data_IF_420790278583
#
_entry.id   IF_420790278583
#
_cell.length_a   1.000
_cell.length_b   1.000
_cell.length_c   1.000
_cell.angle_alpha   90.00
_cell.angle_beta   90.00
_cell.angle_gamma   90.00
#
_symmetry.space_group_name_H-M   'P 1'
#
loop_
_entity.id
_entity.type
_entity.pdbx_description
1 polymer ?
#
# COMPACT_ATOMS: atom_id res chain seq x y z
N UNK A 1 -8.76 -27.81 -39.11
CA UNK A 1 -10.11 -28.59 -39.01
C UNK A 1 -10.04 -30.11 -38.68
N UNK A 2 -10.01 -30.76 -37.59
CA UNK A 2 -9.68 -31.70 -36.76
C UNK A 2 -9.30 -31.14 -35.44
N UNK A 3 -9.85 -32.29 -34.18
CA UNK A 3 -11.03 -33.09 -34.01
C UNK A 3 -10.64 -33.31 -32.31
N UNK A 4 -11.63 -33.95 -31.56
CA UNK A 4 -11.86 -34.35 -30.34
C UNK A 4 -12.41 -32.83 -28.82
N UNK A 5 -13.40 -32.71 -29.10
CA UNK A 5 -14.43 -32.39 -27.70
C UNK A 5 -14.90 -32.93 -27.12
N UNK A 6 -15.36 -33.32 -25.73
CA UNK A 6 -16.64 -33.42 -24.93
C UNK A 6 -16.53 -34.65 -23.96
N UNK A 7 -15.90 -34.04 -22.65
CA UNK A 7 -16.28 -35.25 -21.35
C UNK A 7 -16.69 -33.79 -20.85
N UNK A 8 -17.72 -33.75 -19.47
CA UNK A 8 -19.42 -34.31 -19.81
C UNK A 8 -19.38 -33.19 -18.06
N UNK A 9 -20.55 -32.75 -18.82
CA UNK A 9 -21.31 -32.39 -17.20
C UNK A 9 -21.47 -33.24 -16.52
N UNK A 10 -21.78 -33.06 -14.83
CA UNK A 10 -23.19 -33.00 -14.06
C UNK A 10 -22.80 -33.39 -12.63
N UNK A 11 -23.20 -31.94 -11.85
CA UNK A 11 -23.27 -31.56 -10.49
C UNK A 11 -24.05 -33.12 -9.72
N UNK A 12 -23.77 -33.13 -8.76
CA UNK A 12 -25.20 -32.90 -7.45
C UNK A 12 -24.21 -33.00 -6.18
N UNK A 13 -24.44 -32.44 -5.11
CA UNK A 13 -24.06 -32.78 -3.62
C UNK A 13 -24.82 -33.43 -2.79
N UNK A 14 -24.51 -33.99 -1.47
CA UNK A 14 -24.97 -33.86 -0.15
C UNK A 14 -24.08 -34.51 0.57
N UNK A 15 -23.89 -34.27 1.91
CA UNK A 15 -23.14 -34.94 2.85
C UNK A 15 -23.95 -36.28 3.20
N UNK A 16 -23.25 -36.95 4.28
CA UNK A 16 -22.31 -37.11 5.13
C UNK A 16 -22.15 -38.73 5.62
N UNK A 17 -20.73 -38.83 6.13
CA UNK A 17 -20.74 -39.94 6.84
C UNK A 17 -19.58 -40.43 6.58
N UNK A 18 -18.86 -40.27 8.34
CA UNK A 18 -17.70 -40.69 8.91
C UNK A 18 -16.67 -40.76 8.20
N UNK A 19 -15.15 -40.25 8.50
CA UNK A 19 -14.06 -40.38 8.73
C UNK A 19 -12.67 -40.12 7.92
N UNK A 20 -12.45 -39.39 7.45
CA UNK A 20 -11.03 -38.79 7.43
C UNK A 20 -10.79 -37.63 7.13
N UNK A 21 -10.53 -36.99 8.26
CA UNK A 21 -10.01 -35.45 8.02
C UNK A 21 -8.94 -35.16 7.75
N UNK A 22 -8.79 -34.87 6.30
CA UNK A 22 -7.08 -34.00 6.20
C UNK A 22 -7.23 -32.67 6.61
N UNK A 23 -6.41 -33.00 7.85
CA UNK A 23 -6.00 -31.77 8.45
C UNK A 23 -4.52 -31.20 7.10
N UNK A 24 -4.69 -30.29 6.91
CA UNK A 24 -3.66 -29.17 5.86
C UNK A 24 -3.51 -28.69 6.99
N UNK A 25 -1.96 -29.00 7.63
CA UNK A 25 -1.58 -27.86 8.53
C UNK A 25 -0.59 -26.65 7.42
N UNK A 26 -1.38 -25.57 7.39
CA UNK A 26 -0.70 -24.69 7.01
C UNK A 26 -0.31 -23.56 8.09
N UNK A 27 0.63 -23.96 8.51
CA UNK A 27 1.31 -22.89 10.03
C UNK A 27 1.49 -21.93 9.23
N UNK A 28 0.98 -20.78 9.00
CA UNK A 28 0.96 -19.19 8.59
C UNK A 28 1.01 -18.95 10.45
N UNK A 29 2.01 -18.33 10.86
CA UNK A 29 2.48 -17.90 12.36
C UNK A 29 2.13 -16.50 12.26
N UNK A 30 1.13 -16.00 11.57
CA UNK A 30 0.53 -14.89 11.92
C UNK A 30 0.01 -14.36 13.00
N UNK A 31 1.11 -14.34 14.27
CA UNK A 31 0.76 -13.81 15.73
C UNK A 31 0.14 -12.53 15.61
N UNK A 32 -1.01 -12.10 16.07
CA UNK A 32 -1.82 -10.50 16.43
C UNK A 32 -2.38 -9.88 14.81
N UNK A 33 -3.29 -10.61 14.55
CA UNK A 33 -4.59 -10.07 14.01
C UNK A 33 -5.27 -9.43 15.42
N UNK A 34 -5.20 -8.17 15.32
CA UNK A 34 -5.68 -7.52 16.20
C UNK A 34 -7.35 -7.52 15.90
N UNK A 35 -8.30 -7.99 16.28
CA UNK A 35 -9.17 -7.73 16.26
C UNK A 35 -9.62 -6.05 15.83
N UNK A 36 -9.73 -5.35 14.67
CA UNK A 36 -9.88 -4.19 14.62
C UNK A 36 -11.46 -4.48 14.68
N UNK A 37 -11.99 -3.53 14.97
CA UNK A 37 -13.72 -3.09 14.90
C UNK A 37 -13.88 -2.58 14.10
N UNK A 38 -14.46 -2.90 12.94
CA UNK A 38 -14.73 -1.81 11.74
C UNK A 38 -16.30 -1.29 11.68
N UNK A 39 -16.72 -0.88 12.64
CA UNK A 39 -17.90 -0.44 12.80
C UNK A 39 -18.03 1.39 12.95
N UNK A 40 -16.77 1.70 12.63
CA UNK A 40 -16.06 3.32 12.52
C UNK A 40 -15.42 3.63 11.57
N UNK A 41 -15.05 2.58 10.67
CA UNK A 41 -14.09 2.94 9.24
C UNK A 41 -14.94 3.94 8.30
N UNK A 42 -15.61 4.93 8.64
CA UNK A 42 -16.04 5.98 7.60
C UNK A 42 -14.75 7.22 7.52
N UNK A 43 -14.72 7.53 6.33
CA UNK A 43 -13.69 8.75 5.94
C UNK A 43 -14.11 9.93 7.12
N UNK A 44 -13.36 10.27 7.69
CA UNK A 44 -13.35 11.58 8.10
C UNK A 44 -13.72 12.98 7.01
N UNK A 45 -14.44 13.39 7.05
CA UNK A 45 -14.99 14.93 6.77
C UNK A 45 -15.09 16.25 7.09
N UNK A 46 -14.63 17.69 6.63
CA UNK A 46 -14.58 18.97 7.18
C UNK A 46 -16.19 19.42 6.19
N UNK A 47 -17.10 19.71 6.97
CA UNK A 47 -18.25 20.67 6.48
C UNK A 47 -18.21 21.61 6.07
N UNK A 48 -18.59 22.14 4.91
CA UNK A 48 -18.35 23.41 4.59
C UNK A 48 -20.03 24.13 3.80
N UNK A 49 -20.61 25.21 4.54
CA UNK A 49 -22.09 25.77 3.97
C UNK A 49 -21.36 26.13 3.11
N UNK A 50 -22.14 26.09 1.56
CA UNK A 50 -21.97 26.68 0.58
C UNK A 50 -22.87 27.57 0.34
N UNK A 51 -22.66 29.54 0.09
CA UNK A 51 -23.59 30.07 0.15
C UNK A 51 -23.72 30.95 -0.82
N UNK A 52 -24.44 31.48 -1.62
CA UNK A 52 -25.04 32.57 -2.81
C UNK A 52 -24.57 33.61 -2.45
N UNK A 53 -24.48 34.41 -3.42
CA UNK A 53 -23.68 36.52 -2.97
C UNK A 53 -24.53 37.18 -2.44
N UNK A 54 -25.88 35.96 -1.85
CA UNK A 54 -26.95 37.01 -0.99
C UNK A 54 -26.92 36.24 0.61
N UNK A 55 -25.72 35.57 0.74
CA UNK A 55 -25.28 34.83 2.02
C UNK A 55 -26.12 33.71 1.97
N UNK A 56 -27.07 33.43 1.33
CA UNK A 56 -28.65 32.10 1.80
C UNK A 56 -27.42 30.82 1.43
N UNK A 57 -27.65 30.24 2.75
CA UNK A 57 -26.91 28.52 2.15
C UNK A 57 -27.50 27.69 1.21
N UNK A 58 -26.41 27.26 0.04
CA UNK A 58 -26.94 26.54 -1.03
C UNK A 58 -26.49 25.24 -1.16
N UNK A 59 -26.70 24.69 0.35
CA UNK A 59 -26.02 23.16 0.33
C UNK A 59 -24.91 23.32 0.86
N UNK A 60 -24.59 21.81 1.24
CA UNK A 60 -23.10 21.21 1.85
C UNK A 60 -21.95 20.49 1.04
N UNK A 61 -21.13 20.95 1.30
CA UNK A 61 -19.97 20.40 1.28
C UNK A 61 -19.01 19.26 2.06
N UNK A 62 -19.24 18.06 1.92
CA UNK A 62 -18.28 17.13 2.79
C UNK A 62 -17.16 16.84 1.70
N UNK A 63 -15.69 17.75 2.27
CA UNK A 63 -14.62 17.59 1.83
C UNK A 63 -13.99 16.37 2.74
N UNK A 64 -13.02 15.47 1.59
CA UNK A 64 -12.40 14.79 3.04
C UNK A 64 -11.11 15.52 3.52
N UNK A 65 -11.20 15.04 5.03
CA UNK A 65 -10.09 15.54 6.03
C UNK A 65 -9.11 15.06 6.38
N UNK A 66 -7.96 14.98 5.23
CA UNK A 66 -7.05 14.63 5.00
C UNK A 66 -5.47 14.41 6.54
N UNK A 67 -6.50 15.46 7.47
CA UNK A 67 -5.82 15.70 8.83
C UNK A 67 -6.22 14.44 9.98
N UNK A 68 -7.19 14.03 9.45
CA UNK A 68 -8.31 12.46 10.14
C UNK A 68 -7.53 11.86 9.40
N UNK A 69 -7.60 11.31 8.12
CA UNK A 69 -7.96 10.14 7.16
C UNK A 69 -6.55 9.61 7.30
N UNK A 70 -6.65 8.44 7.47
CA UNK A 70 -5.77 7.69 7.90
C UNK A 70 -5.79 6.51 6.74
N UNK A 71 -4.42 5.15 6.41
CA UNK A 71 -5.00 4.70 5.42
C UNK A 71 -6.23 3.29 5.98
N UNK A 72 -6.30 3.13 7.50
CA UNK A 72 -6.91 2.50 8.19
C UNK A 72 -8.54 3.21 7.58
N UNK A 73 -8.35 4.38 7.74
CA UNK A 73 -10.33 4.20 7.33
C UNK A 73 -10.55 4.29 5.71
N UNK A 74 -9.51 4.35 4.77
CA UNK A 74 -9.74 3.33 3.55
C UNK A 74 -10.60 2.15 3.84
N UNK A 75 -10.77 1.45 5.02
CA UNK A 75 -11.41 0.45 4.88
C UNK A 75 -10.92 -1.06 3.80
N UNK A 76 -11.87 -1.48 3.21
CA UNK A 76 -11.68 -2.56 2.33
C UNK A 76 -11.77 -2.58 0.82
N UNK A 77 -11.02 -3.11 -0.37
CA UNK A 77 -11.70 -3.29 -1.55
C UNK A 77 -13.30 -3.62 -1.67
N UNK A 78 -14.08 -3.14 -2.41
CA UNK A 78 -15.55 -2.96 -2.77
C UNK A 78 -15.53 -4.06 -3.96
N UNK A 79 -14.11 -4.37 -4.89
CA UNK A 79 -14.37 -5.36 -5.29
C UNK A 79 -13.07 -5.90 -5.56
N UNK A 80 -12.80 -7.89 -6.41
CA UNK A 80 -11.77 -8.37 -6.46
C UNK A 80 -10.84 -7.93 -7.69
N UNK A 81 -9.57 -8.20 -7.61
CA UNK A 81 -8.40 -7.49 -8.44
C UNK A 81 -7.01 -8.64 -8.13
N UNK A 82 -6.31 -8.19 -9.23
CA UNK A 82 -5.10 -8.61 -9.55
C UNK A 82 -3.96 -7.98 -9.80
N UNK A 83 -2.96 -8.04 -10.20
CA UNK A 83 -1.52 -7.42 -10.63
C UNK A 83 -0.68 -9.04 -10.70
N UNK A 84 -0.41 -8.73 -12.38
CA UNK A 84 0.48 -9.86 -13.02
C UNK A 84 2.01 -9.82 -12.02
N UNK A 85 2.59 -10.57 -12.06
CA UNK A 85 4.02 -11.06 -11.45
C UNK A 85 5.04 -10.84 -12.77
N UNK A 86 4.23 -10.62 -13.98
CA UNK A 86 5.43 -9.99 -15.21
C UNK A 86 6.16 -9.05 -15.02
N UNK A 87 5.78 -8.21 -14.03
CA UNK A 87 6.74 -6.61 -14.23
C UNK A 87 7.17 -6.23 -13.10
N UNK A 88 7.16 -7.88 -11.80
CA UNK A 88 8.11 -7.70 -11.07
C UNK A 88 9.69 -6.69 -10.83
N UNK A 89 10.51 -7.59 -12.31
CA UNK A 89 11.79 -7.51 -12.72
C UNK A 89 12.23 -6.15 -13.10
N UNK A 90 10.89 -4.89 -12.79
CA UNK A 90 11.14 -4.01 -13.34
C UNK A 90 11.16 -2.50 -12.70
N UNK A 91 10.84 -3.51 -11.11
CA UNK A 91 10.54 -2.35 -10.25
C UNK A 91 10.89 -2.38 -9.12
N UNK A 92 11.79 -3.13 -9.15
CA UNK A 92 12.06 -3.43 -7.82
C UNK A 92 12.01 -4.14 -6.35
N UNK A 93 10.65 -4.43 -6.59
CA UNK A 93 10.25 -5.09 -5.63
C UNK A 93 9.08 -6.20 -6.11
N UNK A 94 7.96 -6.95 -5.49
CA UNK A 94 6.85 -7.81 -5.92
C UNK A 94 6.09 -7.18 -6.06
N UNK A 95 5.69 -7.23 -7.83
CA UNK A 95 4.13 -6.33 -7.62
C UNK A 95 2.89 -7.27 -7.61
N UNK A 96 3.36 -8.82 -7.99
CA UNK A 96 2.36 -9.48 -8.15
C UNK A 96 1.61 -10.11 -6.66
N UNK A 97 0.09 -9.48 -6.77
CA UNK A 97 -0.84 -9.68 -6.27
C UNK A 97 -2.30 -9.89 -6.54
N UNK A 98 -3.21 -10.42 -5.77
CA UNK A 98 -4.37 -10.57 -5.49
C UNK A 98 -4.96 -10.08 -4.29
N UNK A 99 -6.23 -9.61 -4.73
CA UNK A 99 -7.31 -9.68 -3.48
C UNK A 99 -8.21 -9.83 -4.07
N UNK A 100 -8.84 -9.93 -2.34
CA UNK A 100 -10.83 -10.38 -2.66
C UNK A 100 -11.50 -8.91 -2.47
N UNK A 101 -12.61 -8.80 -2.69
CA UNK A 101 -13.48 -7.98 -2.10
C UNK A 101 -13.81 -8.07 -0.33
N UNK A 102 -13.79 -7.27 0.15
CA UNK A 102 -13.59 -7.15 1.51
C UNK A 102 -12.26 -7.21 2.36
N UNK A 103 -11.33 -7.56 1.57
CA UNK A 103 -9.37 -7.50 2.00
C UNK A 103 -9.50 -6.31 2.15
N UNK A 104 -9.05 -6.33 3.21
CA UNK A 104 -8.41 -5.20 3.87
C UNK A 104 -7.31 -4.33 3.43
N UNK A 105 -7.42 -2.89 2.79
CA UNK A 105 -6.63 -2.19 2.03
C UNK A 105 -4.97 -1.88 2.71
N UNK A 106 -4.96 -1.77 4.16
CA UNK A 106 -3.61 -2.30 4.58
C UNK A 106 -3.11 -3.24 3.78
N UNK A 107 -4.02 -4.53 4.30
CA UNK A 107 -2.93 -6.14 3.92
C UNK A 107 -2.57 -6.09 2.29
N UNK A 108 -2.84 -5.19 1.65
CA UNK A 108 -2.71 -5.37 0.23
C UNK A 108 -1.44 -4.07 -0.77
N UNK A 109 -1.97 -3.05 -0.56
CA UNK A 109 -1.01 -2.34 -0.49
C UNK A 109 0.27 -2.31 0.30
N UNK A 110 1.37 -2.34 -0.29
CA UNK A 110 2.84 -2.17 -0.86
C UNK A 110 3.22 -1.13 0.04
N UNK A 111 4.60 -0.81 0.32
CA UNK A 111 5.29 0.57 0.43
C UNK A 111 5.85 1.38 -1.08
N UNK A 112 6.29 0.10 -1.78
CA UNK A 112 6.41 0.60 -3.14
C UNK A 112 5.25 0.72 -4.20
N UNK A 113 4.61 0.91 -3.63
CA UNK A 113 2.86 1.49 -4.09
C UNK A 113 2.98 3.11 -3.71
N UNK A 114 3.24 3.28 -2.92
CA UNK A 114 3.05 4.55 -2.23
C UNK A 114 4.38 5.40 -2.04
N UNK A 115 5.25 4.53 -2.34
CA UNK A 115 6.65 5.95 -2.14
C UNK A 115 6.39 7.15 -3.03
N UNK A 116 6.17 7.28 -4.77
CA UNK A 116 6.16 8.06 -5.21
C UNK A 116 5.20 8.93 -4.66
N UNK A 117 3.54 8.53 -4.53
CA UNK A 117 2.68 9.68 -3.87
C UNK A 117 2.49 10.00 -2.41
N UNK A 118 3.48 9.52 -1.56
CA UNK A 118 3.29 9.32 0.28
C UNK A 118 4.47 9.82 0.23
N UNK A 119 5.66 9.25 -0.23
CA UNK A 119 7.45 9.13 -0.01
C UNK A 119 7.25 8.72 1.42
N UNK A 120 6.73 7.61 1.33
CA UNK A 120 6.64 6.57 3.14
C UNK A 120 8.07 6.29 3.06
N UNK A 121 9.50 5.98 2.16
CA UNK A 121 10.33 5.46 2.54
C UNK A 121 11.08 6.80 3.00
N UNK A 122 10.71 7.49 2.76
CA UNK A 122 11.34 8.76 3.53
C UNK A 122 10.95 9.15 5.23
N UNK A 123 9.92 8.38 5.83
CA UNK A 123 9.58 7.99 7.43
C UNK A 123 10.93 7.60 7.84
N UNK A 124 11.23 7.61 9.19
CA UNK A 124 12.18 6.94 10.00
C UNK A 124 11.09 6.79 10.95
N UNK A 125 11.73 5.19 11.49
CA UNK A 125 10.80 4.69 12.45
C UNK A 125 10.09 5.27 13.73
N UNK A 126 11.44 6.26 14.39
CA UNK A 126 10.61 7.14 15.23
C UNK A 126 9.89 8.05 14.88
N UNK A 127 10.06 8.80 13.58
CA UNK A 127 8.28 9.53 12.57
C UNK A 127 7.43 8.88 12.80
N UNK A 128 7.12 7.56 12.54
CA UNK A 128 6.15 6.55 12.44
C UNK A 128 5.41 6.38 14.04
N UNK A 129 6.05 5.82 14.98
CA UNK A 129 5.75 6.23 15.81
C UNK A 129 5.14 7.62 16.98
N UNK A 130 6.03 8.51 16.37
CA UNK A 130 5.41 10.01 16.64
C UNK A 130 4.25 10.34 16.08
N UNK A 131 4.25 10.07 14.59
CA UNK A 131 3.06 10.52 14.03
C UNK A 131 1.79 9.63 14.04
N UNK A 132 1.85 8.48 14.18
CA UNK A 132 0.95 7.53 14.80
C UNK A 132 0.06 7.28 16.05
N UNK A 133 1.05 8.33 16.77
CA UNK A 133 0.77 8.36 18.45
C UNK A 133 1.17 7.04 19.12
N UNK A 134 2.03 6.18 18.79
CA UNK A 134 1.89 4.70 19.53
C UNK A 134 3.50 5.19 20.04
N UNK A 135 4.01 4.58 21.15
CA UNK A 135 5.36 4.24 22.45
C UNK A 135 6.16 3.71 21.41
N UNK A 136 7.23 4.44 21.29
CA UNK A 136 8.48 2.95 20.99
C UNK A 136 9.11 2.54 22.32
N UNK A 137 8.82 2.70 22.88
CA UNK A 137 8.68 1.42 24.49
C UNK A 137 7.85 0.39 24.17
N UNK A 138 7.00 0.75 23.51
CA UNK A 138 5.67 -0.50 23.27
C UNK A 138 5.38 -1.37 21.95
N UNK A 139 6.34 -0.83 21.14
CA UNK A 139 6.21 -1.46 19.37
C UNK A 139 7.57 -2.29 19.41
N UNK A 140 7.31 -3.82 19.47
CA UNK A 140 8.64 -4.24 19.56
C UNK A 140 9.33 -4.51 18.05
N UNK A 141 9.94 -4.94 18.17
CA UNK A 141 11.10 -5.08 16.75
C UNK A 141 10.42 -6.20 16.19
N UNK A 142 9.70 -7.38 16.39
CA UNK A 142 8.78 -7.96 15.57
C UNK A 142 7.64 -7.32 14.33
N UNK A 143 7.07 -6.38 15.49
CA UNK A 143 6.04 -5.64 15.06
C UNK A 143 6.35 -4.67 13.67
N UNK A 144 7.56 -4.76 13.34
CA UNK A 144 8.20 -3.97 12.23
C UNK A 144 9.00 -4.89 11.87
N UNK A 145 7.85 -5.03 10.58
CA UNK A 145 8.38 -6.41 9.54
C UNK A 145 9.21 -6.36 8.34
N UNK A 146 9.71 -4.87 8.60
CA UNK A 146 11.29 -4.58 7.96
C UNK A 146 12.50 -4.95 8.52
N UNK A 147 12.23 -5.30 9.69
CA UNK A 147 13.55 -5.37 10.56
C UNK A 147 13.40 -7.54 10.50
N UNK A 148 12.10 -7.85 10.59
CA UNK A 148 11.99 -9.70 10.69
C UNK A 148 12.77 -10.26 9.29
N UNK A 149 12.46 -9.63 8.30
CA UNK A 149 12.79 -9.87 6.90
C UNK A 149 14.42 -9.54 6.39
N UNK A 150 15.02 -9.03 7.07
CA UNK A 150 16.45 -8.49 7.57
C UNK A 150 17.66 -9.62 7.74
N UNK A 151 18.64 -9.56 7.09
CA UNK A 151 19.47 -10.52 7.94
C UNK A 151 20.39 -10.07 8.78
N UNK A 152 21.30 -10.32 9.96
CA UNK A 152 22.13 -9.70 10.21
C UNK A 152 23.21 -8.95 9.34
N UNK A 153 23.79 -8.94 8.19
CA UNK A 153 24.47 -8.50 7.83
C UNK A 153 23.80 -6.98 6.98
N UNK A 154 22.34 -7.32 6.91
CA UNK A 154 21.61 -6.21 6.26
C UNK A 154 21.29 -5.50 7.16
N UNK A 155 20.74 -5.96 8.18
CA UNK A 155 20.32 -5.06 9.41
C UNK A 155 21.56 -4.26 9.83
N UNK A 156 22.47 -4.66 9.96
CA UNK A 156 24.18 -3.90 10.05
C UNK A 156 23.84 -2.73 9.14
N UNK A 157 24.03 -3.03 7.67
CA UNK A 157 23.83 -2.01 6.65
C UNK A 157 22.93 -0.86 6.85
N UNK A 158 21.76 -1.47 7.30
CA UNK A 158 20.80 -0.65 7.26
C UNK A 158 20.75 0.44 8.81
N UNK A 159 22.03 -0.03 9.87
CA UNK A 159 22.43 0.53 11.02
C UNK A 159 23.72 0.58 11.13
N UNK A 160 24.35 1.62 10.01
CA UNK A 160 25.71 1.62 10.52
C UNK A 160 26.29 2.09 11.43
N UNK A 161 25.50 2.96 12.44
CA UNK A 161 26.33 3.29 13.61
C UNK A 161 26.53 2.29 14.89
N UNK A 162 25.82 1.19 14.70
CA UNK A 162 26.24 -0.18 15.53
C UNK A 162 27.41 -0.63 15.21
N UNK A 163 27.88 -0.49 14.13
CA UNK A 163 29.14 -1.50 13.62
C UNK A 163 29.94 -1.09 14.89
N UNK A 164 29.72 0.22 15.13
CA UNK A 164 31.02 0.25 16.16
C UNK A 164 30.82 0.09 17.83
N UNK A 165 29.14 -0.13 17.74
CA UNK A 165 28.82 -1.01 19.08
C UNK A 165 29.43 -1.89 19.79
N UNK A 166 29.42 -1.95 21.28
CA UNK A 166 29.79 -3.78 21.44
C UNK A 166 28.45 -4.49 21.11
N UNK A 167 28.78 -5.63 20.59
CA UNK A 167 27.34 -6.30 20.92
C UNK A 167 26.42 -6.43 21.79
N UNK A 168 27.04 -6.79 23.14
CA UNK A 168 26.19 -6.77 24.26
C UNK A 168 25.41 -5.75 24.48
N UNK A 169 25.18 -4.03 23.49
CA UNK A 169 24.56 -3.31 23.64
C UNK A 169 23.46 -2.97 22.79
N UNK A 170 23.48 -3.97 21.44
CA UNK A 170 22.56 -5.01 20.82
C UNK A 170 21.73 -5.69 21.34
N UNK A 171 20.73 -6.03 21.73
CA UNK A 171 20.21 -7.21 22.27
C UNK A 171 19.90 -8.20 21.71
N UNK A 172 19.23 -7.91 20.51
CA UNK A 172 18.95 -8.75 19.55
C UNK A 172 20.52 -9.61 19.09
N UNK A 173 21.08 -9.14 18.33
CA UNK A 173 22.77 -9.26 18.53
C UNK A 173 23.58 -10.16 19.60
N UNK A 174 23.32 -9.65 20.76
CA UNK A 174 23.70 -10.14 21.90
C UNK A 174 23.33 -11.14 22.35
N UNK A 175 21.80 -11.81 22.45
CA UNK A 175 21.43 -13.21 22.35
C UNK A 175 21.61 -13.88 21.16
N UNK A 176 21.39 -13.66 20.04
CA UNK A 176 22.20 -14.22 19.38
C UNK A 176 23.73 -15.03 19.28
N UNK A 177 24.46 -14.23 19.79
CA UNK A 177 26.01 -14.67 20.09
C UNK A 177 25.83 -15.62 21.26
N UNK A 178 25.05 -15.40 22.52
CA UNK A 178 24.73 -15.90 23.46
C UNK A 178 23.86 -17.34 23.27
N UNK A 179 23.24 -17.38 22.55
CA UNK A 179 22.77 -18.93 21.90
C UNK A 179 23.82 -19.43 21.08
N UNK A 180 24.59 -18.86 20.15
CA UNK A 180 25.36 -20.00 18.76
C UNK A 180 27.07 -20.09 19.95
N UNK A 181 27.35 -19.25 20.56
CA UNK A 181 28.57 -19.49 21.60
C UNK A 181 28.57 -19.81 22.58
N UNK A 182 27.86 -19.87 23.64
CA UNK A 182 27.61 -20.47 25.21
C UNK A 182 28.40 -19.96 26.00
N UNK A 183 29.17 -20.84 26.54
CA UNK A 183 29.98 -20.35 27.20
C UNK A 183 31.38 -19.46 27.17
N UNK A 184 31.59 -19.27 25.49
CA UNK A 184 32.09 -18.03 25.08
C UNK A 184 32.00 -16.93 24.94
N UNK A 185 31.03 -16.50 25.00
CA UNK A 185 29.96 -15.95 24.94
C UNK A 185 30.49 -14.20 25.67
N UNK A 186 31.01 -14.48 27.14
CA UNK A 186 31.16 -13.69 27.52
C UNK A 186 32.46 -12.56 26.74
N UNK A 187 32.91 -13.10 26.38
CA UNK A 187 34.16 -12.18 25.61
C UNK A 187 34.05 -11.75 24.07
N UNK A 188 32.89 -12.57 23.52
CA UNK A 188 32.82 -11.92 22.13
C UNK A 188 31.91 -10.32 22.47
N UNK A 189 30.88 -10.70 23.32
CA UNK A 189 29.96 -9.31 23.34
C UNK A 189 30.40 -8.52 23.88
N UNK A 190 31.66 -8.25 23.75
CA UNK A 190 32.40 -6.85 24.20
C UNK A 190 33.41 -6.53 23.15
N UNK A 191 32.99 -7.33 21.48
CA UNK A 191 33.52 -7.21 20.41
C UNK A 191 32.79 -6.08 20.01
N UNK A 192 33.35 -4.81 19.00
CA UNK A 192 31.92 -4.52 18.01
C UNK A 192 31.38 -5.39 17.41
N UNK A 193 30.30 -4.82 16.65
CA UNK A 193 29.04 -5.63 16.06
C UNK A 193 29.90 -6.02 14.61
N UNK A 194 30.78 -5.09 14.34
CA UNK A 194 31.48 -5.21 12.41
C UNK A 194 31.96 -6.60 12.55
N UNK A 195 32.66 -7.23 13.73
CA UNK A 195 33.07 -8.54 13.77
C UNK A 195 32.24 -9.31 13.25
N UNK A 196 30.83 -9.38 13.19
CA UNK A 196 29.66 -9.88 12.68
C UNK A 196 29.48 -10.38 11.51
N UNK A 197 30.23 -9.08 10.77
CA UNK A 197 30.19 -9.19 9.26
C UNK A 197 31.07 -9.29 7.97
N UNK A 198 32.16 -9.47 9.32
CA UNK A 198 33.96 -9.04 8.57
C UNK A 198 33.67 -10.00 7.77
N UNK A 199 33.37 -11.14 7.48
CA UNK A 199 33.64 -12.39 6.53
C UNK A 199 33.69 -12.37 4.71
N UNK A 200 33.25 -10.78 4.63
CA UNK A 200 33.37 -10.46 2.82
C UNK A 200 34.33 -9.60 2.86
N UNK A 201 34.65 -8.78 3.25
CA UNK A 201 35.20 -7.71 3.04
C UNK A 201 37.16 -8.17 2.69
N UNK A 202 37.37 -9.27 3.19
CA UNK A 202 39.05 -9.51 2.77
C UNK A 202 38.60 -10.70 2.21
N UNK A 203 38.52 -11.34 1.40
CA UNK A 203 39.48 -12.41 0.39
C UNK A 203 40.56 -12.93 0.72
N UNK A 204 40.87 -13.54 1.87
CA UNK A 204 41.96 -14.18 1.68
C UNK A 204 42.34 -14.79 2.99
N UNK A 205 41.19 -15.70 3.51
CA UNK A 205 41.62 -16.85 4.50
C UNK A 205 40.39 -17.28 4.96
N UNK A 206 39.44 -18.67 3.79
CA UNK A 206 38.88 -19.69 4.41
C UNK A 206 39.25 -20.24 5.42
N UNK A 207 37.88 -19.65 6.44
CA UNK A 207 37.42 -21.11 7.28
C UNK A 207 35.88 -21.42 7.07
N UNK A 208 35.49 -22.27 5.72
CA UNK A 208 34.48 -22.42 5.83
C UNK A 208 33.59 -23.48 6.73
N UNK A 209 32.70 -22.80 7.03
CA UNK A 209 31.58 -23.22 8.30
C UNK A 209 30.09 -23.24 7.39
N UNK A 210 30.09 -23.46 6.12
CA UNK A 210 29.05 -24.29 5.34
C UNK A 210 28.79 -25.12 5.86
N UNK A 211 28.15 -25.88 7.00
CA UNK A 211 26.85 -26.65 7.35
C UNK A 211 26.56 -26.74 8.25
N UNK A 212 25.99 -25.64 9.15
CA UNK A 212 25.42 -25.36 10.46
C UNK A 212 24.24 -25.02 10.39
N UNK A 213 23.96 -24.06 8.90
CA UNK A 213 22.65 -23.18 9.29
C UNK A 213 21.38 -23.23 8.87
N UNK A 214 21.24 -24.79 8.48
CA UNK A 214 19.81 -25.49 8.12
C UNK A 214 19.16 -25.85 9.25
N UNK A 215 19.29 -25.84 10.09
CA UNK A 215 18.30 -26.48 11.93
C UNK A 215 18.71 -25.56 12.51
N UNK A 216 17.81 -24.38 12.72
CA UNK A 216 17.71 -23.43 13.81
C UNK A 216 16.54 -24.17 14.04
N UNK A 217 16.08 -25.00 15.37
CA UNK A 217 14.71 -25.15 15.88
C UNK A 217 13.92 -24.11 15.89
N UNK A 218 12.63 -23.76 15.36
CA UNK A 218 11.87 -23.19 15.94
C UNK A 218 11.14 -23.90 17.25
N UNK A 219 10.83 -23.35 18.43
CA UNK A 219 10.48 -23.84 19.64
C UNK A 219 11.83 -24.07 20.32
N UNK A 220 12.33 -23.61 21.31
CA UNK A 220 12.87 -24.32 22.63
C UNK A 220 13.23 -25.76 22.77
N UNK A 221 14.60 -26.25 22.72
CA UNK A 221 15.34 -26.49 24.18
C UNK A 221 16.91 -27.24 23.34
N UNK A 222 18.06 -26.70 23.56
CA UNK A 222 19.40 -26.44 24.00
C UNK A 222 20.05 -26.37 22.51
N UNK A 223 21.06 -25.50 22.34
CA UNK A 223 21.97 -25.58 21.00
C UNK A 223 23.08 -26.46 20.74
N UNK A 224 23.61 -27.14 20.01
CA UNK A 224 24.10 -28.13 19.56
C UNK A 224 25.65 -27.21 19.93
N UNK A 225 26.31 -27.71 20.32
CA UNK A 225 28.15 -27.20 20.77
C UNK A 225 28.91 -27.08 19.17
N UNK A 226 28.79 -25.71 19.26
CA UNK A 226 29.99 -25.77 18.42
C UNK A 226 31.62 -25.34 18.84
N UNK A 227 31.92 -26.65 19.17
CA UNK A 227 33.38 -26.58 19.66
C UNK A 227 34.52 -26.05 18.06
N UNK A 228 34.97 -25.18 18.25
CA UNK A 228 36.61 -25.36 17.53
C UNK A 228 36.97 -23.74 17.49
N UNK A 229 37.72 -23.21 18.79
CA UNK A 229 38.28 -21.85 18.43
C UNK A 229 39.63 -22.10 19.27
N UNK A 230 40.70 -22.93 18.84
CA UNK A 230 42.14 -22.63 19.50
C UNK A 230 42.67 -21.35 19.41
N UNK A 231 42.85 -20.54 20.73
CA UNK A 231 43.21 -19.42 21.04
C UNK A 231 44.45 -18.98 21.21
N UNK A 232 45.29 -18.99 19.78
CA UNK A 232 46.81 -18.56 19.39
C UNK A 232 46.74 -17.88 18.38
N UNK A 233 46.64 -16.41 18.17
CA UNK A 233 46.45 -15.18 17.50
C UNK A 233 45.75 -14.19 18.00
N UNK A 234 46.68 -13.24 17.48
CA UNK A 234 46.16 -11.58 18.07
C UNK A 234 45.24 -10.84 16.71
N UNK A 235 44.29 -11.89 16.41
CA UNK A 235 43.50 -11.38 15.11
C UNK A 235 42.34 -11.21 16.04
N UNK A 236 41.63 -9.84 15.59
CA UNK A 236 40.23 -9.62 15.52
C UNK A 236 38.85 -11.54 15.61
N UNK A 237 38.14 -11.95 16.29
CA UNK A 237 37.60 -12.84 16.08
C UNK A 237 36.68 -12.66 14.98
N UNK A 238 37.05 -13.50 13.88
CA UNK A 238 35.82 -13.27 13.02
C UNK A 238 34.62 -14.53 12.80
N UNK A 239 33.34 -13.67 13.15
CA UNK A 239 32.28 -15.04 13.54
C UNK A 239 31.41 -13.97 12.07
N UNK A 240 31.41 -14.87 10.97
CA UNK A 240 30.09 -14.51 10.00
C UNK A 240 29.22 -15.34 10.47
N UNK A 241 28.82 -14.37 10.94
CA UNK A 241 26.53 -14.70 10.86
C UNK A 241 25.59 -13.84 9.96
N UNK A 242 26.86 -12.88 8.93
CA UNK A 242 26.07 -11.98 8.14
C UNK A 242 24.86 -12.47 7.60
N UNK A 243 24.53 -13.60 6.74
CA UNK A 243 23.56 -14.56 6.50
C UNK A 243 22.00 -14.86 7.18
N UNK A 244 22.78 -14.61 8.39
CA UNK A 244 21.57 -15.07 9.37
C UNK A 244 19.75 -14.44 9.70
N UNK A 245 18.90 -14.80 9.25
CA UNK A 245 17.83 -13.94 9.33
C UNK A 245 17.57 -13.50 10.94
N UNK A 246 16.73 -12.09 10.81
CA UNK A 246 16.65 -11.47 11.72
C UNK A 246 15.54 -12.44 12.55
N UNK A 247 14.76 -12.22 12.14
CA UNK A 247 13.11 -13.15 12.01
C UNK A 247 13.16 -14.60 13.44
N UNK A 248 14.75 -15.18 12.62
CA UNK A 248 14.95 -16.16 13.86
C UNK A 248 15.32 -16.16 14.85
N UNK A 249 15.10 -14.70 15.18
CA UNK A 249 15.45 -14.02 16.61
C UNK A 249 13.98 -14.04 17.57
N UNK A 250 13.89 -14.10 18.62
CA UNK A 250 12.77 -13.73 19.38
C UNK A 250 12.64 -12.30 19.41
N UNK A 251 12.15 -11.39 17.92
CA UNK A 251 11.91 -10.29 18.36
C UNK A 251 10.78 -9.60 19.29
N UNK A 252 10.54 -10.20 19.48
CA UNK A 252 8.71 -9.75 20.39
C UNK A 252 9.71 -9.33 21.70
N UNK A 253 10.63 -9.61 22.29
CA UNK A 253 11.60 -9.76 23.69
C UNK A 253 12.47 -7.76 23.34
N UNK A 254 12.42 -7.30 22.45
CA UNK A 254 13.17 -6.09 21.99
C UNK A 254 11.93 -5.35 21.31
N UNK A 255 12.17 -3.78 21.83
CA UNK A 255 11.18 -2.53 21.43
C UNK A 255 12.08 -2.20 20.99
N UNK A 256 11.56 -0.79 20.07
CA UNK A 256 12.19 0.03 19.32
C UNK A 256 13.13 1.03 19.93
N UNK A 257 13.08 1.23 21.21
CA UNK A 257 13.42 2.02 22.01
C UNK A 257 15.38 0.82 22.30
N UNK A 258 15.04 -0.15 22.97
CA UNK A 258 15.90 -1.02 23.35
C UNK A 258 17.36 -1.21 22.60
N UNK A 259 17.50 -0.93 21.37
CA UNK A 259 18.59 -0.90 20.08
C UNK A 259 18.40 0.76 19.93
N UNK A 260 19.80 1.62 20.56
CA UNK A 260 19.88 2.74 20.14
C UNK A 260 20.35 3.20 18.97
N UNK A 261 19.42 4.27 18.03
CA UNK A 261 19.50 4.85 16.78
C UNK A 261 19.17 3.91 15.78
N UNK A 262 18.64 3.09 15.76
CA UNK A 262 17.29 2.35 14.80
C UNK A 262 15.90 3.45 14.36
N UNK A 263 15.82 3.62 15.77
CA UNK A 263 14.76 4.35 15.39
C UNK A 263 14.77 5.84 14.36
N UNK A 264 16.12 5.97 14.39
CA UNK A 264 16.67 7.09 13.44
C UNK A 264 16.99 7.08 11.88
N UNK A 265 16.27 5.40 11.55
CA UNK A 265 16.58 5.02 10.53
C UNK A 265 15.56 5.25 8.94
N UNK A 266 15.89 5.35 8.20
CA UNK A 266 14.49 6.07 7.56
C UNK A 266 14.19 4.48 6.88
N UNK A 267 13.05 3.91 6.55
CA UNK A 267 12.41 2.58 5.97
C UNK A 267 12.98 2.99 4.90
N UNK A 268 13.39 3.26 3.98
CA UNK A 268 13.85 3.60 2.65
C UNK A 268 15.42 2.93 2.34
N UNK A 269 16.10 2.51 3.58
CA UNK A 269 17.43 1.92 3.86
C UNK A 269 17.54 0.75 4.60
N UNK A 270 16.15 0.12 4.36
CA UNK A 270 16.04 -1.14 4.99
C UNK A 270 16.14 -2.10 3.94
N UNK A 271 16.58 -3.41 3.79
CA UNK A 271 16.54 -4.25 2.44
C UNK A 271 15.56 -4.69 2.09
N UNK A 272 14.75 -4.69 0.72
CA UNK A 272 13.25 -5.15 0.39
C UNK A 272 12.20 -4.80 1.03
N UNK A 273 12.68 -3.09 1.81
CA UNK A 273 11.85 -2.57 2.55
C UNK A 273 10.24 -2.00 1.29
N UNK A 274 10.25 -2.04 -0.04
CA UNK A 274 8.96 -1.72 -0.62
C UNK A 274 8.08 -2.82 -0.89
N UNK A 275 8.42 -4.11 -0.42
CA UNK A 275 8.06 -5.43 -0.18
C UNK A 275 6.63 -5.37 0.54
N UNK A 276 6.99 -4.74 1.75
CA UNK A 276 6.40 -4.76 2.83
C UNK A 276 5.23 -4.20 2.87
N UNK A 277 3.69 -4.61 3.13
CA UNK A 277 2.72 -4.34 3.29
C UNK A 277 2.38 -3.35 4.78
N UNK A 278 1.18 -2.10 4.22
CA UNK A 278 0.97 -1.18 5.45
C UNK A 278 1.22 -1.73 6.48
N UNK A 279 0.45 -3.14 6.67
CA UNK A 279 0.23 -3.65 7.83
C UNK A 279 1.61 -4.44 8.68
N UNK A 280 2.16 -4.35 8.37
CA UNK A 280 3.31 -5.37 8.66
C UNK A 280 4.11 -4.64 9.41
N UNK A 281 3.92 -2.51 9.32
CA UNK A 281 4.78 -2.05 10.20
C UNK A 281 3.89 -1.07 11.17
N UNK A 282 4.25 -1.41 12.37
CA UNK A 282 3.04 -1.03 13.55
C UNK A 282 3.01 0.65 13.41
N UNK A 283 1.69 1.10 13.35
CA UNK A 283 1.67 2.60 13.44
C UNK A 283 1.33 3.08 11.78
N UNK A 284 2.45 2.52 11.12
CA UNK A 284 1.98 3.02 9.86
C UNK A 284 0.61 3.83 9.39
N UNK A 285 0.01 2.68 8.99
CA UNK A 285 -1.52 3.00 8.50
C UNK A 285 -2.17 3.61 9.70
N UNK A 286 -1.80 4.06 10.46
CA UNK A 286 -2.76 5.15 11.12
C UNK A 286 -1.78 6.22 11.20
N UNK A 287 -1.07 7.10 10.23
CA UNK A 287 -0.22 7.99 9.99
C UNK A 287 -1.60 9.12 9.18
N UNK A 288 -2.16 9.92 9.60
CA UNK A 288 -3.26 10.84 8.50
C UNK A 288 -1.98 11.35 7.37
N UNK A 289 -3.11 11.52 6.76
CA UNK A 289 -2.50 11.67 4.88
C UNK A 289 -1.45 12.83 4.64
N UNK A 290 -1.92 14.07 5.71
CA UNK A 290 -1.29 15.46 5.58
C UNK A 290 0.09 15.24 6.33
N UNK A 291 0.21 14.01 7.04
CA UNK A 291 1.79 13.95 8.01
C UNK A 291 2.77 13.09 6.63
N UNK A 292 1.96 12.83 5.93
CA UNK A 292 2.77 11.91 4.99
C UNK A 292 4.15 13.23 4.63
N UNK A 293 5.41 12.68 4.31
CA UNK A 293 6.87 13.45 3.86
C UNK A 293 6.16 14.07 2.34
N UNK A 294 5.42 13.40 1.53
CA UNK A 294 4.28 14.09 0.35
C UNK A 294 2.85 13.73 0.89
N UNK A 295 2.27 15.38 1.51
CA UNK A 295 1.00 15.37 2.00
C UNK A 295 -0.09 15.51 1.13
N UNK A 296 -0.91 14.51 1.32
CA UNK A 296 -2.29 15.18 0.10
C UNK A 296 -3.18 16.42 1.18
N UNK A 297 -3.45 17.68 0.71
CA UNK A 297 -4.03 18.55 0.83
C UNK A 297 -5.50 18.62 0.32
N UNK A 298 -6.59 18.72 0.99
CA UNK A 298 -7.54 19.68 0.34
C UNK A 298 -8.01 20.24 -0.32
N UNK A 299 -7.57 20.55 -1.74
CA UNK A 299 -8.20 21.87 -2.61
C UNK A 299 -9.53 21.62 -2.89
N UNK A 300 -10.15 22.80 -2.51
CA UNK A 300 -11.70 23.53 -2.65
C UNK A 300 -11.30 24.23 -4.41
N UNK A 301 -10.27 23.26 -5.48
CA UNK A 301 -10.49 24.41 -6.63
C UNK A 301 -11.80 23.36 -7.13
N UNK A 302 -12.34 23.54 -8.09
CA UNK A 302 -13.39 23.32 -8.98
C UNK A 302 -14.39 22.39 -8.26
N UNK A 303 -15.25 23.30 -7.73
CA UNK A 303 -16.43 22.75 -7.14
C UNK A 303 -18.00 22.84 -7.91
N UNK A 304 -18.83 21.53 -7.75
CA UNK A 304 -19.62 21.59 -8.94
C UNK A 304 -20.81 20.87 -7.71
N UNK A 305 -22.54 21.33 -7.51
CA UNK A 305 -22.87 20.79 -7.35
C UNK A 305 -23.63 19.61 -8.12
N UNK A 306 -24.40 18.25 -7.74
CA UNK A 306 -24.64 17.43 -8.29
C UNK A 306 -26.42 17.77 -8.67
N UNK A 307 -26.64 17.87 -9.69
CA UNK A 307 -28.00 18.44 -10.20
C UNK A 307 -28.87 17.00 -9.96
N UNK A 308 -28.26 16.59 -10.93
CA UNK A 308 -29.40 14.86 -11.72
C UNK A 308 -28.31 13.64 -11.46
N UNK A 309 -28.91 12.38 -11.56
CA UNK A 309 -28.50 11.46 -11.04
C UNK A 309 -28.62 10.60 -12.23
N UNK A 310 -28.32 10.10 -13.12
CA UNK A 310 -29.07 9.37 -14.00
C UNK A 310 -28.30 7.48 -14.28
N UNK A 311 -28.95 6.36 -14.08
CA UNK A 311 -28.90 5.69 -14.21
C UNK A 311 -28.57 4.70 -15.88
N UNK A 312 -29.47 4.75 -16.15
CA UNK A 312 -29.23 4.46 -17.96
C UNK A 312 -29.51 5.35 -18.89
N UNK A 313 -28.51 6.00 -19.16
CA UNK A 313 -28.28 7.23 -19.46
C UNK A 313 -29.69 7.68 -20.62
N UNK A 314 -29.36 9.68 -20.64
CA UNK A 314 -29.73 10.08 -21.63
C UNK A 314 -28.82 11.15 -22.92
N UNK A 315 -28.70 9.64 -24.29
CA UNK A 315 -28.18 10.63 -24.97
C UNK A 315 -26.41 10.59 -24.98
N UNK A 316 -25.62 11.04 -25.92
CA UNK A 316 -24.64 11.45 -26.58
C UNK A 316 -24.08 12.35 -25.62
N UNK A 317 -22.61 12.10 -24.94
CA UNK A 317 -22.02 12.91 -24.09
C UNK A 317 -20.96 13.46 -25.15
N UNK A 318 -21.12 14.92 -25.50
CA UNK A 318 -19.91 15.21 -26.54
C UNK A 318 -18.79 16.04 -25.59
N UNK A 319 -17.74 15.73 -26.57
CA UNK A 319 -16.40 16.42 -26.02
C UNK A 319 -16.47 17.88 -25.26
N UNK A 320 -15.71 18.50 -24.20
CA UNK A 320 -16.41 19.37 -23.50
C UNK A 320 -17.55 19.57 -22.90
N UNK A 321 -18.50 18.64 -22.77
CA UNK A 321 -20.12 18.18 -21.91
C UNK A 321 -19.36 17.28 -20.88
N UNK A 322 -18.09 16.91 -20.57
CA UNK A 322 -17.73 15.62 -19.92
C UNK A 322 -16.57 16.45 -19.03
N UNK A 323 -17.05 16.13 -17.57
CA UNK A 323 -15.33 16.11 -17.05
C UNK A 323 -14.98 15.17 -16.48
N UNK A 324 -14.89 14.57 -17.12
CA UNK A 324 -14.45 12.69 -17.04
C UNK A 324 -13.36 12.50 -17.82
N UNK A 325 -12.00 11.81 -17.49
CA UNK A 325 -11.00 11.07 -18.25
C UNK A 325 -9.85 10.74 -17.10
N UNK A 326 -8.71 11.20 -17.85
CA UNK A 326 -7.62 10.98 -17.08
C UNK A 326 -6.68 12.23 -17.58
N UNK A 327 -5.21 12.00 -16.58
CA UNK A 327 -3.93 12.82 -17.22
C UNK A 327 -3.07 12.39 -18.24
N UNK A 328 -3.94 11.25 -18.94
CA UNK A 328 -3.15 10.74 -20.12
C UNK A 328 -4.46 11.69 -21.44
N UNK A 329 -5.53 11.09 -21.12
CA UNK A 329 -6.73 11.04 -22.47
C UNK A 329 -7.28 12.85 -22.14
N UNK A 330 -6.83 13.40 -20.69
CA UNK A 330 -7.92 14.84 -20.59
C UNK A 330 -9.05 14.56 -20.05
N UNK A 331 -9.54 15.63 -19.57
CA UNK A 331 -10.55 15.36 -18.54
C UNK A 331 -12.09 15.92 -19.18
N UNK A 332 -12.29 15.58 -20.81
CA UNK A 332 -13.13 16.00 -21.95
C UNK A 332 -13.73 14.78 -22.80
N UNK A 333 -13.34 13.25 -21.44
CA UNK A 333 -13.43 12.21 -22.61
C UNK A 333 -15.18 12.21 -23.29
N UNK A 334 -15.32 11.87 -24.76
CA UNK A 334 -16.78 11.67 -24.86
C UNK A 334 -17.54 10.44 -24.76
N UNK A 335 -18.28 10.11 -24.50
CA UNK A 335 -19.86 9.07 -24.68
C UNK A 335 -20.37 9.63 -26.03
N UNK A 336 -19.94 8.21 -26.79
CA UNK A 336 -21.17 8.04 -28.06
C UNK A 336 -21.90 7.45 -28.09
N UNK A 337 -22.49 6.58 -26.69
CA UNK A 337 -23.75 6.00 -26.25
C UNK A 337 -24.64 6.71 -25.17
N UNK A 338 -25.25 6.34 -24.44
CA UNK A 338 -25.86 6.31 -23.19
C UNK A 338 -24.95 5.70 -22.31
N UNK A 339 -24.61 7.03 -21.14
CA UNK A 339 -23.65 6.62 -20.09
C UNK A 339 -24.11 7.00 -19.12
N UNK A 340 -23.76 5.91 -17.75
CA UNK A 340 -24.41 6.50 -16.47
C UNK A 340 -23.90 7.25 -16.33
N UNK A 341 -24.33 8.35 -15.59
CA UNK A 341 -23.34 10.06 -14.65
C UNK A 341 -24.28 10.68 -13.92
N UNK A 342 -23.35 11.68 -13.17
CA UNK A 342 -24.17 12.36 -12.49
C UNK A 342 -23.92 13.80 -13.50
N UNK A 343 -25.16 14.73 -13.44
CA UNK A 343 -25.14 16.10 -14.29
C UNK A 343 -24.64 16.99 -12.95
N UNK A 344 -24.13 17.88 -12.97
CA UNK A 344 -23.13 19.37 -12.66
C UNK A 344 -23.88 20.68 -13.19
N UNK A 345 -23.99 20.97 -11.71
CA UNK A 345 -24.54 22.74 -11.88
C UNK A 345 -23.28 23.11 -11.11
N UNK A 346 -24.07 24.56 -11.45
CA UNK A 346 -23.21 25.83 -10.58
C UNK A 346 -23.79 26.27 -9.29
N UNK A 347 -23.12 27.41 -8.85
CA UNK A 347 -24.00 27.81 -6.95
C UNK A 347 -25.05 28.73 -7.94
N UNK A 348 -24.98 29.28 -9.05
CA UNK A 348 -26.67 30.35 -9.08
C UNK A 348 -27.95 29.11 -9.43
N UNK A 349 -28.47 28.68 -8.52
CA UNK A 349 -29.16 28.06 -8.72
C UNK A 349 -30.72 29.03 -9.10
N UNK A 350 -30.23 29.85 -10.26
CA UNK A 350 -30.77 31.24 -10.89
C UNK A 350 -30.76 31.54 -12.16
N UNK A 351 -30.77 30.78 -13.08
CA UNK A 351 -30.79 31.12 -14.52
C UNK A 351 -30.19 32.46 -14.75
N UNK A 352 -29.42 32.90 -14.73
CA UNK A 352 -28.54 34.21 -15.02
C UNK A 352 -27.37 33.75 -16.35
N UNK A 353 -27.46 34.64 -16.79
CA UNK A 353 -26.65 34.63 -18.44
C UNK A 353 -24.96 34.08 -18.40
N UNK A 354 -24.43 33.81 -16.75
CA UNK A 354 -22.89 33.54 -16.36
C UNK A 354 -23.26 32.10 -16.15
N UNK A 355 -23.03 31.27 -17.07
CA UNK A 355 -22.94 29.81 -16.94
C UNK A 355 -21.08 29.93 -16.32
N UNK A 356 -21.05 28.99 -15.54
CA UNK A 356 -19.95 28.11 -14.93
C UNK A 356 -19.19 27.46 -15.66
N UNK A 357 -18.09 27.39 -16.03
CA UNK A 357 -17.65 26.30 -16.55
C UNK A 357 -18.18 24.60 -16.45
N UNK A 358 -18.66 24.30 -15.35
CA UNK A 358 -19.56 22.87 -14.70
C UNK A 358 -21.12 22.70 -15.42
N UNK A 359 -21.72 23.87 -15.54
CA UNK A 359 -23.13 24.10 -15.70
C UNK A 359 -23.31 23.01 -16.71
N UNK A 360 -24.30 22.40 -16.66
CA UNK A 360 -24.92 20.61 -17.71
C UNK A 360 -23.49 19.76 -17.60
N UNK A 361 -22.44 19.83 -17.53
CA UNK A 361 -21.77 19.07 -17.49
C UNK A 361 -21.95 17.81 -16.86
N UNK A 362 -21.27 16.76 -17.21
CA UNK A 362 -21.28 14.85 -16.74
C UNK A 362 -19.74 14.41 -16.03
N UNK A 363 -20.08 13.84 -15.16
CA UNK A 363 -19.37 13.01 -14.71
C UNK A 363 -19.96 11.29 -14.97
N UNK A 364 -19.12 10.92 -15.80
CA UNK A 364 -19.82 9.63 -16.35
C UNK A 364 -18.84 8.62 -15.33
N UNK A 365 -19.91 7.39 -15.47
CA UNK A 365 -19.37 6.08 -14.49
C UNK A 365 -18.45 5.42 -14.99
N UNK A 366 -16.96 5.59 -14.09
CA UNK A 366 -15.71 5.22 -14.51
C UNK A 366 -15.40 3.44 -14.97
N UNK A 367 -16.45 2.83 -14.72
CA UNK A 367 -16.58 1.28 -15.25
C UNK A 367 -17.93 0.96 -16.44
N UNK A 368 -17.98 1.95 -17.17
CA UNK A 368 -19.07 2.40 -18.31
C UNK A 368 -18.28 1.37 -18.46
N UNK A 369 -18.52 -0.07 -19.44
CA UNK A 369 -18.52 -1.28 -20.32
C UNK A 369 -18.78 -0.91 -21.94
N UNK A 370 -19.10 0.73 -21.62
CA UNK A 370 -19.27 0.91 -23.06
C UNK A 370 -18.06 1.60 -23.89
N UNK A 371 -17.42 2.77 -22.70
CA UNK A 371 -16.86 3.61 -23.26
C UNK A 371 -15.24 3.48 -23.49
N UNK A 372 -14.35 1.98 -23.30
CA UNK A 372 -13.36 1.96 -22.77
C UNK A 372 -12.51 0.59 -24.43
N UNK A 373 -11.89 1.05 -24.83
CA UNK A 373 -10.87 0.45 -25.77
C UNK A 373 -10.63 -0.86 -25.55
N UNK A 374 -10.61 -1.60 -26.04
CA UNK A 374 -10.73 -3.45 -25.99
C UNK A 374 -9.25 -3.70 -25.30
N UNK A 375 -9.59 -3.51 -23.53
CA UNK A 375 -8.87 -5.22 -23.59
C UNK A 375 -9.15 -6.24 -23.02
N UNK A 376 -9.14 -7.60 -23.69
CA UNK A 376 -9.72 -8.83 -24.01
C UNK A 376 -10.51 -9.10 -22.59
N UNK A 377 -10.26 -8.98 -21.36
CA UNK A 377 -10.86 -8.99 -19.93
C UNK A 377 -11.53 -7.45 -19.07
N UNK A 378 -11.34 -6.62 -19.93
CA UNK A 378 -11.70 -5.49 -19.01
C UNK A 378 -11.85 -4.00 -19.69
N UNK A 379 -13.35 -4.08 -20.38
CA UNK A 379 -13.63 -3.29 -21.30
C UNK A 379 -14.33 -1.93 -20.95
N UNK A 380 -13.45 -1.02 -19.85
CA UNK A 380 -13.91 0.28 -19.38
C UNK A 380 -12.55 0.80 -19.11
N UNK A 381 -13.07 2.12 -19.16
CA UNK A 381 -11.63 2.94 -18.76
C UNK A 381 -11.57 4.16 -19.83
N UNK A 382 -10.13 4.71 -19.52
CA UNK A 382 -9.85 5.50 -20.32
C UNK A 382 -8.17 5.65 -21.14
N UNK A 383 -7.48 5.61 -22.01
CA UNK A 383 -6.21 5.80 -21.56
C UNK A 383 -5.41 6.63 -20.22
N UNK A 384 -4.37 5.98 -19.70
CA UNK A 384 -3.17 6.19 -18.42
C UNK A 384 -2.44 5.80 -18.63
N UNK A 385 -1.98 6.17 -17.66
CA UNK A 385 -0.09 5.45 -16.97
C UNK A 385 0.41 6.44 -17.99
N UNK A 386 1.95 6.20 -17.81
CA UNK A 386 3.08 7.12 -18.72
C UNK A 386 3.97 6.22 -18.79
N UNK A 387 5.11 6.04 -20.06
CA UNK A 387 6.15 5.25 -19.72
C UNK A 387 6.01 3.78 -19.89
N UNK A 388 6.95 3.08 -19.95
CA UNK A 388 6.80 1.55 -19.69
C UNK A 388 5.76 1.17 -19.40
N UNK A 389 5.65 1.21 -17.85
CA UNK A 389 5.07 1.18 -17.00
C UNK A 389 3.49 1.81 -17.40
N UNK A 390 2.70 2.24 -18.12
CA UNK A 390 1.62 2.87 -19.25
C UNK A 390 1.46 1.73 -19.66
N UNK A 391 1.84 0.54 -19.91
CA UNK A 391 1.37 -0.81 -20.76
C UNK A 391 0.81 -1.30 -19.27
N UNK A 392 1.03 -1.52 -18.34
CA UNK A 392 0.45 -2.19 -17.06
C UNK A 392 -1.33 -1.87 -17.50
N UNK A 393 -2.14 -2.93 -16.96
CA UNK A 393 -3.46 -2.72 -17.13
C UNK A 393 -3.76 -2.02 -18.32
N UNK A 394 -3.03 -2.84 -19.42
CA UNK A 394 -3.23 -2.32 -20.74
C UNK A 394 -3.47 -0.92 -21.45
N UNK A 395 -2.78 0.09 -20.78
CA UNK A 395 -2.63 1.50 -20.05
C UNK A 395 -3.96 2.22 -19.77
N UNK A 396 -5.09 1.59 -19.67
CA UNK A 396 -6.09 1.75 -18.97
C UNK A 396 -6.34 2.05 -17.30
N UNK A 397 -7.20 2.81 -17.37
CA UNK A 397 -7.71 3.17 -15.86
C UNK A 397 -9.02 3.58 -15.65
N UNK A 398 -9.97 3.76 -14.76
CA UNK A 398 -11.36 4.25 -14.50
C UNK A 398 -11.42 5.40 -14.78
N UNK A 399 -12.31 5.78 -15.49
CA UNK A 399 -12.54 6.97 -16.54
C UNK A 399 -13.28 7.83 -14.98
N UNK A 400 -12.44 9.00 -14.19
CA UNK A 400 -12.87 9.55 -13.64
C UNK A 400 -11.67 11.02 -13.26
N UNK A 401 -11.23 11.36 -12.15
CA UNK A 401 -10.97 12.86 -11.53
C UNK A 401 -9.65 12.62 -11.03
N UNK A 402 -8.59 13.07 -10.75
CA UNK A 402 -7.50 13.60 -9.64
C UNK A 402 -7.58 14.92 -9.10
N UNK A 403 -8.85 14.77 -8.00
CA UNK A 403 -9.37 15.80 -7.59
C UNK A 403 -7.87 16.44 -6.22
N UNK A 404 -7.58 15.48 -5.75
CA UNK A 404 -6.35 15.77 -4.97
C UNK A 404 -4.94 14.83 -5.08
N UNK A 405 -4.55 16.02 -6.43
CA UNK A 405 -3.17 15.42 -6.69
C UNK A 405 -3.09 13.52 -7.75
N UNK A 406 -1.25 13.20 -7.20
CA UNK A 406 -1.64 12.25 -8.36
C UNK A 406 -1.66 10.72 -7.42
N UNK A 407 -1.74 11.41 -6.21
CA UNK A 407 -1.78 10.50 -4.71
C UNK A 407 -2.75 9.18 -5.40
N UNK A 408 -3.87 9.03 -5.40
CA UNK A 408 -5.00 8.78 -6.55
C UNK A 408 -5.87 9.18 -6.87
N UNK A 409 -6.60 8.53 -7.67
CA UNK A 409 -7.90 8.67 -8.69
C UNK A 409 -9.23 8.95 -7.96
N UNK A 410 -10.05 9.56 -8.25
CA UNK A 410 -11.19 9.28 -7.75
C UNK A 410 -12.26 9.24 -9.06
N UNK A 411 -13.06 7.98 -9.30
CA UNK A 411 -13.88 8.05 -10.24
C UNK A 411 -15.27 7.29 -9.55
N UNK A 412 -16.49 8.41 -10.02
CA UNK A 412 -17.42 7.42 -9.69
C UNK A 412 -17.62 6.13 -10.18
N UNK A 413 -18.28 5.23 -8.90
CA UNK A 413 -18.56 3.65 -9.25
C UNK A 413 -20.16 2.72 -8.72
N UNK A 414 -20.80 3.82 -8.47
CA UNK A 414 -21.69 3.57 -8.85
C UNK A 414 -23.40 4.60 -8.83
N UNK A 415 -24.42 4.26 -9.25
CA UNK A 415 -25.44 5.78 -9.46
C UNK A 415 -26.74 4.57 -9.03
N UNK A 416 -27.24 5.25 -8.83
CA UNK A 416 -29.06 4.97 -8.80
C UNK A 416 -30.14 5.87 -8.54
N UNK A 417 -30.55 6.09 -9.89
CA UNK A 417 -31.58 7.39 -10.33
C UNK A 417 -32.87 6.90 -9.42
N UNK A 418 -32.87 5.93 -8.45
CA UNK A 418 -34.59 5.54 -7.97
C UNK A 418 -34.20 6.70 -6.35
N UNK A 419 -32.71 6.06 -6.22
CA UNK A 419 -32.58 6.91 -4.65
C UNK A 419 -31.74 8.20 -4.68
N UNK A 420 -31.49 8.54 -5.78
CA UNK A 420 -31.15 9.85 -6.12
C UNK A 420 -29.16 9.87 -4.82
N UNK A 421 -28.70 8.52 -5.60
CA UNK A 421 -27.24 8.64 -4.96
C UNK A 421 -26.71 7.95 -6.26
N UNK A 422 -25.12 8.37 -5.11
CA UNK A 422 -23.74 8.48 -6.48
C UNK A 422 -22.91 7.65 -5.62
N UNK A 423 -21.86 6.46 -5.64
CA UNK A 423 -21.35 6.12 -4.99
C UNK A 423 -19.76 6.65 -5.78
N UNK A 424 -18.41 6.68 -4.84
CA UNK A 424 -17.32 7.09 -5.40
C UNK A 424 -16.13 6.12 -4.83
N UNK A 425 -15.33 5.85 -6.04
CA UNK A 425 -14.03 5.01 -5.40
C UNK A 425 -12.80 5.12 -5.79
N UNK A 426 -11.78 4.89 -5.20
CA UNK A 426 -10.52 5.84 -5.07
C UNK A 426 -9.36 4.17 -5.50
N UNK A 427 -8.55 4.82 -6.45
CA UNK A 427 -7.51 4.01 -6.87
C UNK A 427 -6.61 4.39 -6.89
N UNK A 428 -5.13 3.81 -6.16
CA UNK A 428 -4.07 3.88 -6.66
C UNK A 428 -3.23 3.58 -7.46
N UNK A 429 -1.99 4.11 -8.02
CA UNK A 429 -1.28 3.56 -9.36
C UNK A 429 0.10 3.73 -8.40
N UNK A 430 1.40 2.77 -8.78
CA UNK A 430 2.57 3.38 -8.27
C UNK A 430 3.36 3.34 -9.49
N UNK A 431 4.95 4.47 -9.32
CA UNK A 431 5.71 4.69 -10.18
C UNK A 431 6.94 4.29 -9.95
N UNK A 432 7.89 4.42 -10.89
CA UNK A 432 9.17 3.97 -11.11
C UNK A 432 10.10 5.24 -11.64
N UNK A 433 10.27 6.18 -10.85
CA UNK A 433 11.24 7.24 -11.28
C UNK A 433 12.69 7.09 -11.24
N UNK A 434 13.07 5.92 -11.41
CA UNK A 434 14.74 5.85 -11.27
C UNK A 434 15.49 5.75 -12.43
N UNK A 435 16.91 5.15 -12.92
CA UNK A 435 17.48 5.15 -13.71
C UNK A 435 17.69 3.82 -14.35
N UNK A 436 17.20 3.63 -15.71
CA UNK A 436 16.36 4.19 -16.14
C UNK A 436 14.98 4.69 -15.53
N UNK A 437 13.95 5.96 -15.92
CA UNK A 437 12.45 6.20 -15.48
C UNK A 437 11.66 5.10 -16.10
N UNK A 438 10.84 4.62 -15.50
CA UNK A 438 9.99 3.69 -16.06
C UNK A 438 8.61 4.02 -16.40
N UNK A 439 8.54 5.66 -15.65
CA UNK A 439 7.51 5.86 -15.94
C UNK A 439 6.00 5.70 -14.39
N UNK A 440 5.03 5.28 -14.63
CA UNK A 440 3.64 5.09 -13.90
C UNK A 440 2.75 4.45 -14.61
N UNK A 441 2.16 3.39 -13.83
CA UNK A 441 0.92 2.52 -14.42
C UNK A 441 -0.05 3.84 -14.09
N UNK A 442 -1.14 2.88 -15.37
CA UNK A 442 -2.62 3.71 -14.55
C UNK A 442 -2.84 3.49 -13.17
N UNK A 443 -3.97 4.41 -12.98
CA UNK A 443 -4.59 4.28 -11.34
C UNK A 443 -5.46 2.60 -11.79
N UNK A 444 -5.31 1.81 -11.14
CA UNK A 444 -5.92 0.18 -11.19
C UNK A 444 -5.96 -0.42 -9.83
N UNK A 445 -5.35 0.17 -8.74
CA UNK A 445 -5.33 -0.80 -7.40
C UNK A 445 -6.66 -0.10 -6.68
N UNK A 446 -7.27 -0.80 -6.76
CA UNK A 446 -8.90 -0.50 -6.08
C UNK A 446 -9.93 -1.29 -6.94
N UNK A 447 -11.28 -1.37 -6.49
CA UNK A 447 -10.97 -0.12 -6.51
C UNK A 447 -11.52 0.26 -4.57
N UNK A 448 -11.49 1.21 -3.78
CA UNK A 448 -11.68 1.46 -2.43
C UNK A 448 -12.48 2.40 -2.45
N UNK A 449 -13.80 1.95 -1.50
CA UNK A 449 -15.11 2.32 -1.32
C UNK A 449 -14.53 4.34 -0.65
N UNK A 450 -15.13 5.39 -1.24
CA UNK A 450 -14.64 6.32 -1.07
C UNK A 450 -16.28 7.31 -0.53
N UNK A 451 -15.92 9.02 -0.47
CA UNK A 451 -17.26 9.40 -0.11
C UNK A 451 -18.31 9.80 -1.53
N UNK A 452 -19.35 9.28 -1.10
CA UNK A 452 -20.39 8.96 -1.74
C UNK A 452 -20.81 10.58 -2.22
N UNK A 453 -21.67 10.54 -3.35
CA UNK A 453 -22.22 11.94 -3.85
C UNK A 453 -23.18 11.43 -3.40
N UNK A 454 -24.54 12.85 -3.35
CA UNK A 454 -26.02 12.22 -3.49
C UNK A 454 -26.35 13.80 -4.19
N UNK A 455 -27.78 13.54 -4.85
CA UNK A 455 -28.35 15.15 -5.29
C UNK A 455 -28.33 15.69 -4.42
N UNK A 456 -28.11 17.73 -4.90
CA UNK A 456 -27.65 18.85 -4.16
C UNK A 456 -26.56 18.64 -3.33
N UNK A 457 -25.66 17.31 -3.23
CA UNK A 457 -24.35 17.38 -2.48
C UNK A 457 -23.40 18.34 -3.66
N UNK A 458 -22.52 19.15 -2.65
CA UNK A 458 -21.20 19.54 -3.12
C UNK A 458 -20.36 18.70 -3.64
N UNK A 459 -19.29 18.20 -4.86
CA UNK A 459 -18.59 17.20 -5.01
C UNK A 459 -16.73 18.21 -5.69
N UNK A 460 -15.98 17.88 -5.45
CA UNK A 460 -14.58 18.68 -5.89
C UNK A 460 -14.45 17.84 -6.47
N UNK A 461 -14.32 18.41 -8.06
CA UNK A 461 -13.68 18.36 -9.47
C UNK A 461 -12.27 18.45 -9.46
N UNK A 462 -11.44 19.27 -8.29
CA UNK A 462 -10.42 19.57 -8.47
C UNK A 462 -9.62 20.26 -9.96
N UNK A 463 -8.40 20.56 -9.84
CA UNK A 463 -7.65 21.32 -11.10
C UNK A 463 -7.89 20.19 -11.86
N UNK A 464 -8.44 20.95 -13.02
CA UNK A 464 -8.70 19.72 -14.55
C UNK A 464 -8.42 20.68 -15.54
N UNK A 465 -7.11 20.12 -16.17
CA UNK A 465 -6.63 21.44 -17.63
C UNK A 465 -7.95 20.56 -18.90
#
# INVERSE_FOLDING_TARGET
MNLLHKILWIGAGICVGNGIALIINTTTNKANAATYDTSNMTIPTVTYDMVDQRRQSNGVLKAPDFSSITFRHLGSFSESGYISHEYDSYVGYALGRQWRSGDLVTDIIKLGDLEESFGVGKLTLSQIMAKSGRDPNSVTLEQIGLIDNQTVGSFLRANPQLLDDPIKTIPPLADLVSYMYGYQSPTLLEYPAQVLVAGKENQSSEISLTKAVKQLPKKSSNPALISGIETTDTKNPQIDVSELEMGNLDLNEYTLADVEGIGDRFVEEYEGWKDEYLSDIEGLADISFDNFPNPIATSLAFISRVDSIWSDAHGEIKSGQSVSGSNIAGYAVPCDRECAHIELDDLENSGRDRRWISEGRRWMLGKDPVNANICPDAPWGVDGGEGVLGELNCGKEPTGRNPFGPAFKVALWGVDETTDTAETAIFFRFCYRGIPDLGCTPYFIGPIPFLPANRESWIILGPGV
#
